data_IF_021711491204
#
_entry.id   IF_021711491204
#
_cell.length_a   1.000
_cell.length_b   1.000
_cell.length_c   1.000
_cell.angle_alpha   90.00
_cell.angle_beta   90.00
_cell.angle_gamma   90.00
#
_symmetry.space_group_name_H-M   'P 1'
#
loop_
_entity.id
_entity.type
_entity.pdbx_description
1 polymer ?
#
# COMPACT_ATOMS: atom_id res chain seq x y z
N UNK A 1 -6.14 -22.14 27.13
CA UNK A 1 -5.11 -22.02 26.34
C UNK A 1 -4.48 -21.03 26.28
N UNK A 2 -2.57 -22.51 26.45
CA UNK A 2 -1.90 -21.87 27.10
C UNK A 2 -0.58 -21.08 26.45
N UNK A 3 -0.92 -20.39 25.46
CA UNK A 3 -0.54 -19.37 24.26
C UNK A 3 -0.26 -17.66 25.14
N UNK A 4 0.62 -17.14 24.95
CA UNK A 4 0.67 -15.64 25.33
C UNK A 4 1.25 -15.33 24.39
N UNK A 5 0.67 -14.25 23.45
CA UNK A 5 0.82 -13.10 22.50
C UNK A 5 1.74 -11.61 23.08
N UNK A 6 3.20 -11.94 22.20
CA UNK A 6 3.88 -10.42 21.99
C UNK A 6 3.57 -10.04 21.05
N UNK A 7 3.02 -8.83 20.32
CA UNK A 7 2.77 -8.31 19.35
C UNK A 7 2.78 -7.06 18.93
N UNK A 8 3.90 -7.16 17.79
CA UNK A 8 4.73 -5.92 17.35
C UNK A 8 3.65 -5.56 15.86
N UNK A 9 3.31 -4.41 15.80
CA UNK A 9 2.75 -3.85 14.76
C UNK A 9 3.35 -2.60 13.87
N UNK A 10 4.39 -3.29 12.88
CA UNK A 10 5.21 -1.98 12.02
C UNK A 10 4.86 -2.73 10.36
N UNK A 11 5.38 -1.77 10.22
CA UNK A 11 5.27 -1.51 8.62
C UNK A 11 6.64 -1.97 7.58
N UNK A 12 7.85 -1.44 8.71
CA UNK A 12 9.10 -1.96 8.18
C UNK A 12 9.26 -3.30 7.96
N UNK A 13 10.33 -3.71 7.35
CA UNK A 13 11.20 -5.19 6.65
C UNK A 13 12.37 -5.43 8.28
N UNK A 14 11.96 -5.89 9.48
CA UNK A 14 12.87 -6.27 10.04
C UNK A 14 13.55 -7.50 10.09
N UNK A 15 14.57 -7.87 9.67
CA UNK A 15 15.21 -9.42 10.52
C UNK A 15 14.63 -10.04 11.55
N UNK A 16 13.94 -11.08 11.73
CA UNK A 16 12.98 -11.73 11.98
C UNK A 16 14.49 -12.70 13.58
N UNK A 17 15.19 -12.77 12.89
CA UNK A 17 15.82 -13.77 13.98
C UNK A 17 16.75 -12.70 14.55
N UNK A 18 17.20 -11.77 14.26
CA UNK A 18 18.22 -10.79 15.12
C UNK A 18 17.28 -9.56 16.08
N UNK A 19 15.60 -9.58 15.65
CA UNK A 19 14.87 -8.82 16.59
C UNK A 19 14.34 -10.23 17.62
N UNK A 20 14.44 -11.58 17.51
CA UNK A 20 13.87 -12.27 18.57
C UNK A 20 12.41 -12.46 17.53
N UNK A 21 11.91 -12.74 16.83
CA UNK A 21 10.69 -12.82 16.17
C UNK A 21 10.52 -14.02 16.18
N UNK A 22 9.68 -14.90 16.74
CA UNK A 22 9.63 -16.21 15.96
C UNK A 22 8.49 -16.28 14.80
N UNK A 23 7.81 -15.48 14.27
CA UNK A 23 6.84 -15.34 13.47
C UNK A 23 6.69 -13.80 12.71
N UNK A 24 6.36 -13.97 11.36
CA UNK A 24 6.16 -12.71 11.22
C UNK A 24 4.91 -12.55 9.82
N UNK A 25 3.55 -11.77 9.76
CA UNK A 25 3.14 -11.60 9.25
C UNK A 25 3.13 -10.71 7.91
N UNK A 26 3.18 -10.67 6.78
CA UNK A 26 3.92 -9.55 5.74
C UNK A 26 2.93 -9.47 4.25
N UNK A 27 2.63 -8.32 3.98
CA UNK A 27 2.16 -8.28 2.41
C UNK A 27 3.79 -7.91 1.58
N UNK A 28 3.74 -9.06 1.12
CA UNK A 28 5.22 -9.07 0.82
C UNK A 28 4.86 -9.98 -0.94
N UNK A 29 6.06 -9.98 -1.51
CA UNK A 29 5.84 -10.92 -2.82
C UNK A 29 7.21 -12.23 -1.61
N UNK A 30 7.09 -13.05 -2.06
CA UNK A 30 8.39 -14.28 -1.47
C UNK A 30 9.32 -13.56 -2.12
N UNK A 31 10.13 -13.37 -1.06
CA UNK A 31 11.56 -13.20 -1.73
C UNK A 31 12.36 -14.58 -1.27
N UNK A 32 13.38 -14.44 -2.23
CA UNK A 32 14.62 -16.20 -1.25
C UNK A 32 14.92 -15.29 -0.60
N UNK A 33 14.63 -16.73 0.64
CA UNK A 33 15.33 -16.20 1.73
C UNK A 33 15.87 -17.71 2.59
N UNK A 34 16.44 -17.64 3.42
CA UNK A 34 16.63 -18.70 4.55
C UNK A 34 15.41 -19.44 5.44
N UNK A 35 14.32 -18.38 5.01
CA UNK A 35 13.26 -18.68 5.93
C UNK A 35 11.91 -19.77 5.49
N UNK A 36 11.59 -19.98 6.32
CA UNK A 36 10.18 -20.89 5.23
C UNK A 36 9.02 -19.92 5.35
N UNK A 37 8.42 -20.11 4.38
CA UNK A 37 7.14 -18.73 4.41
C UNK A 37 6.08 -19.26 3.55
N UNK A 38 4.68 -19.32 4.20
CA UNK A 38 3.37 -20.22 3.56
C UNK A 38 2.68 -18.94 3.23
N UNK A 39 2.16 -18.57 1.71
CA UNK A 39 1.06 -17.76 1.90
C UNK A 39 -0.28 -18.18 2.39
N UNK A 40 -0.36 -17.10 3.02
CA UNK A 40 -1.99 -17.10 4.06
C UNK A 40 -3.39 -16.74 3.00
N UNK A 41 -3.34 -15.83 1.87
CA UNK A 41 -4.33 -15.13 1.16
C UNK A 41 -3.57 -14.43 0.15
N UNK A 42 -4.37 -13.91 -1.26
CA UNK A 42 -3.92 -13.06 -2.01
C UNK A 42 -4.63 -11.54 -1.52
N UNK A 43 -3.75 -10.53 -1.87
CA UNK A 43 -3.67 -9.30 -1.43
C UNK A 43 -3.54 -8.24 -2.79
N UNK A 44 -4.56 -7.38 -2.83
CA UNK A 44 -4.66 -6.05 -3.68
C UNK A 44 -5.02 -4.86 -3.01
N UNK A 45 -4.40 -3.72 -4.07
CA UNK A 45 -4.44 -2.60 -3.92
C UNK A 45 -5.72 -1.41 -4.79
N UNK A 46 -6.93 -1.17 -4.07
CA UNK A 46 -7.68 -0.65 -4.69
C UNK A 46 -7.12 1.34 -4.26
N UNK A 47 -7.89 1.72 -5.50
CA UNK A 47 -8.01 3.48 -6.11
C UNK A 47 -9.26 4.05 -5.02
N UNK A 48 -9.41 4.67 -4.04
CA UNK A 48 -10.66 5.11 -3.42
C UNK A 48 -10.29 7.10 -2.95
N UNK A 49 -11.36 7.52 -3.45
CA UNK A 49 -11.36 9.00 -2.94
C UNK A 49 -12.82 9.31 -2.26
N UNK A 50 -13.18 10.33 -1.37
CA UNK A 50 -14.13 11.14 -1.27
C UNK A 50 -15.10 11.31 -1.70
N UNK A 51 -16.57 11.11 -2.34
CA UNK A 51 -17.47 11.84 -2.90
C UNK A 51 -17.25 13.43 -3.07
N UNK A 52 -16.76 14.09 -2.00
CA UNK A 52 -16.93 15.50 -2.58
C UNK A 52 -15.93 15.98 -3.41
N UNK A 53 -14.62 15.33 -2.99
CA UNK A 53 -13.14 14.99 -4.15
C UNK A 53 -13.48 14.97 -5.44
N UNK A 54 -14.27 13.76 -5.48
CA UNK A 54 -14.74 13.29 -7.24
C UNK A 54 -15.86 14.21 -7.52
N UNK A 55 -16.75 14.83 -6.76
CA UNK A 55 -17.71 16.04 -7.30
C UNK A 55 -17.00 17.26 -7.27
N UNK A 56 -16.01 18.13 -6.80
CA UNK A 56 -15.06 18.65 -7.04
C UNK A 56 -14.20 18.58 -8.19
N UNK A 57 -13.57 17.75 -8.42
CA UNK A 57 -12.26 17.41 -9.49
C UNK A 57 -13.00 16.51 -10.78
N UNK A 58 -14.00 15.71 -10.51
CA UNK A 58 -14.50 14.95 -11.78
C UNK A 58 -14.04 13.41 -11.21
N UNK A 59 -14.82 12.33 -11.99
CA UNK A 59 -13.99 11.09 -11.91
C UNK A 59 -12.98 10.90 -12.73
N UNK A 60 -11.63 10.60 -12.27
CA UNK A 60 -10.84 10.13 -13.54
C UNK A 60 -11.74 9.33 -14.43
N UNK A 61 -10.89 9.20 -15.75
CA UNK A 61 -11.57 8.43 -17.18
C UNK A 61 -10.06 6.84 -16.88
N UNK A 62 -9.12 8.00 -16.65
CA UNK A 62 -8.24 6.69 -17.21
C UNK A 62 -7.02 7.04 -16.44
N UNK A 63 -6.16 5.94 -15.64
CA UNK A 63 -4.55 5.72 -14.93
C UNK A 63 -4.02 7.65 -14.99
N UNK A 64 -3.98 7.88 -16.08
CA UNK A 64 -3.02 9.35 -16.01
C UNK A 64 -3.84 10.61 -15.71
N UNK A 65 -5.16 10.31 -15.50
CA UNK A 65 -5.97 11.59 -14.62
C UNK A 65 -5.18 12.11 -13.54
N UNK A 66 -5.02 10.93 -12.83
CA UNK A 66 -4.59 10.83 -11.60
C UNK A 66 -3.50 11.55 -11.66
N UNK A 67 -2.82 12.02 -11.96
CA UNK A 67 -1.36 12.69 -11.87
C UNK A 67 -2.16 14.63 -12.02
N UNK A 68 -3.46 14.42 -11.67
CA UNK A 68 -4.39 15.97 -11.58
C UNK A 68 -4.55 16.14 -10.26
N UNK A 69 -4.60 14.71 -9.66
CA UNK A 69 -5.96 14.75 -8.97
C UNK A 69 -4.60 15.02 -7.43
N UNK A 70 -5.12 15.44 -6.53
CA UNK A 70 -4.53 15.18 -4.93
C UNK A 70 -4.37 14.22 -4.39
N UNK A 71 -3.72 13.11 -4.88
CA UNK A 71 -3.32 11.94 -4.36
C UNK A 71 -2.65 11.89 -2.98
N UNK A 72 -2.61 11.15 -2.00
CA UNK A 72 -2.48 10.72 -0.36
C UNK A 72 -1.21 9.82 -1.15
N UNK A 73 0.42 9.90 -0.62
CA UNK A 73 1.03 8.88 -1.11
C UNK A 73 1.39 8.25 -0.06
N UNK A 74 1.48 6.66 -0.09
CA UNK A 74 1.80 6.03 1.05
C UNK A 74 3.03 5.46 1.06
N UNK A 75 4.32 6.22 1.59
CA UNK A 75 5.67 5.79 1.64
C UNK A 75 5.90 4.33 2.11
N UNK A 76 4.80 3.71 2.50
CA UNK A 76 5.31 2.36 2.82
C UNK A 76 4.99 1.22 1.78
N UNK A 77 4.56 1.91 0.50
CA UNK A 77 4.62 1.63 -0.50
C UNK A 77 5.60 1.50 -1.46
N UNK A 78 6.09 0.50 -2.04
CA UNK A 78 7.47 0.65 -3.37
C UNK A 78 7.49 1.46 -4.13
N UNK A 79 6.67 2.07 -4.93
CA UNK A 79 6.02 2.60 -5.76
C UNK A 79 6.01 4.26 -5.48
N UNK A 80 5.93 4.53 -4.32
CA UNK A 80 5.83 5.99 -3.68
C UNK A 80 5.39 7.03 -4.75
N UNK A 81 5.50 7.32 -5.42
CA UNK A 81 4.49 8.52 -6.37
C UNK A 81 4.72 8.25 -7.81
N UNK A 82 4.90 7.06 -8.39
CA UNK A 82 5.06 5.89 -8.97
C UNK A 82 3.83 4.72 -9.70
N UNK A 83 2.70 5.07 -9.33
CA UNK A 83 1.92 4.10 -8.89
C UNK A 83 1.41 3.01 -10.57
N UNK A 84 1.85 1.99 -10.25
CA UNK A 84 1.59 0.69 -11.61
C UNK A 84 0.08 0.51 -11.94
N UNK A 85 -0.47 0.59 -12.92
CA UNK A 85 -1.90 0.50 -13.30
C UNK A 85 -1.30 -1.14 -14.40
N UNK A 86 -2.61 -1.49 -14.59
CA UNK A 86 -2.46 -2.52 -16.13
C UNK A 86 -3.20 -1.87 -16.92
N UNK A 87 -2.28 -1.66 -18.00
CA UNK A 87 -2.80 -1.26 -19.79
C UNK A 87 -4.05 -2.22 -20.30
N UNK A 88 -4.35 -1.67 -20.99
CA UNK A 88 -5.64 -2.44 -21.96
C UNK A 88 -4.93 -3.59 -22.74
N UNK A 89 -3.53 -3.53 -22.76
CA UNK A 89 -3.10 -4.35 -23.49
C UNK A 89 -2.06 -5.83 -22.77
N UNK A 90 -2.37 -5.58 -21.37
CA UNK A 90 -1.98 -6.30 -20.16
C UNK A 90 -0.56 -6.09 -19.63
N UNK A 91 0.34 -4.81 -20.18
CA UNK A 91 1.30 -4.02 -20.19
C UNK A 91 0.97 -3.42 -18.70
N UNK A 92 2.26 -2.98 -18.12
CA UNK A 92 1.95 -2.22 -16.76
C UNK A 92 2.57 -0.74 -17.42
N UNK A 93 1.72 0.12 -16.96
CA UNK A 93 1.64 1.55 -17.24
C UNK A 93 1.71 2.13 -15.66
N UNK A 94 3.15 3.12 -16.03
CA UNK A 94 3.50 3.48 -14.62
C UNK A 94 2.59 5.26 -14.83
N UNK A 95 2.13 5.89 -13.36
CA UNK A 95 1.81 7.12 -13.48
C UNK A 95 2.33 7.50 -12.23
N UNK A 96 2.77 9.04 -12.83
CA UNK A 96 3.73 9.69 -11.47
C UNK A 96 2.15 10.75 -11.04
N UNK A 97 2.26 10.87 -9.79
CA UNK A 97 0.99 11.10 -9.09
C UNK A 97 1.85 11.81 -7.92
N UNK A 98 0.94 13.30 -8.06
CA UNK A 98 1.72 13.80 -6.50
C UNK A 98 0.32 14.36 -5.86
N UNK A 99 1.07 14.48 -4.56
CA UNK A 99 -0.59 15.67 -3.76
C UNK A 99 -0.20 15.80 -2.24
N UNK A 100 -0.91 16.62 -1.52
CA UNK A 100 -0.35 17.03 -0.68
C UNK A 100 -0.08 16.61 0.45
N UNK A 101 -0.52 15.36 0.72
CA UNK A 101 0.29 14.13 1.92
C UNK A 101 0.90 12.81 1.71
N UNK A 102 2.08 13.05 2.51
CA UNK A 102 2.44 11.62 2.50
C UNK A 102 2.71 11.08 3.91
N UNK A 103 1.83 9.64 3.52
CA UNK A 103 1.99 9.10 5.36
C UNK A 103 2.50 7.68 5.24
N UNK A 104 2.99 6.80 6.16
CA UNK A 104 3.40 5.89 6.36
C UNK A 104 2.24 5.23 7.10
N UNK A 105 1.44 5.31 7.29
CA UNK A 105 0.42 4.92 8.13
C UNK A 105 -1.71 4.68 7.40
N UNK A 106 -1.99 3.46 7.27
CA UNK A 106 -3.38 3.21 6.01
C UNK A 106 -3.93 3.69 7.00
N UNK A 107 -4.39 3.93 8.47
CA UNK A 107 -5.48 4.50 8.80
C UNK A 107 -5.03 5.95 9.03
N UNK A 108 -3.96 6.59 8.32
CA UNK A 108 -3.98 8.32 8.56
C UNK A 108 -4.08 8.62 7.21
N UNK A 109 -3.80 7.40 6.22
CA UNK A 109 -3.77 7.88 4.78
C UNK A 109 -5.99 7.43 4.62
N UNK A 110 -6.53 6.75 5.40
CA UNK A 110 -7.66 6.33 5.08
C UNK A 110 -8.40 8.03 5.82
N UNK A 111 -7.66 8.59 7.12
CA UNK A 111 -8.27 9.42 7.62
C UNK A 111 -8.31 10.75 6.27
N UNK A 112 -6.87 11.07 5.97
CA UNK A 112 -7.03 12.05 4.79
C UNK A 112 -8.35 11.83 3.59
N UNK A 113 -8.13 10.57 3.10
CA UNK A 113 -9.00 10.25 2.05
C UNK A 113 -10.38 10.61 2.34
N UNK A 114 -11.26 11.01 3.41
CA UNK A 114 -12.41 11.11 3.87
C UNK A 114 -12.64 12.61 4.57
N UNK A 115 -11.75 13.34 4.67
CA UNK A 115 -11.55 14.64 5.57
C UNK A 115 -12.04 15.55 4.35
#
# INVERSE_FOLDING_TARGET
PDIVLDIHLDDRFVDLVEEGFDLAVRISRLESSSLIARRLAPFSVRLCASPELIARHGMPARPQDLGRMPCIIDTNGRWLTNWPFKGDSGDTVSVSVSGPIEVNSPMAARAAAVA
#
